data_IF_945277128248
#
_entry.id   IF_945277128248
#
_cell.length_a   1.000
_cell.length_b   1.000
_cell.length_c   1.000
_cell.angle_alpha   90.00
_cell.angle_beta   90.00
_cell.angle_gamma   90.00
#
_symmetry.space_group_name_H-M   'P 1'
#
loop_
_entity.id
_entity.type
_entity.pdbx_description
1 polymer ?
#
# COMPACT_ATOMS: atom_id res chain seq x y z
N UNK A 1 18.69 16.58 -1.83
CA UNK A 1 19.54 17.23 -2.81
C UNK A 1 20.55 16.27 -3.67
N UNK A 2 20.14 14.67 -3.10
CA UNK A 2 20.71 13.30 -3.69
C UNK A 2 20.23 13.08 -5.24
N UNK A 3 19.10 13.42 -5.69
CA UNK A 3 18.10 13.10 -6.79
C UNK A 3 18.64 14.35 -7.84
N UNK A 4 19.09 15.19 -7.79
CA UNK A 4 19.32 16.34 -8.64
C UNK A 4 20.65 15.99 -9.58
N UNK A 5 21.87 15.86 -9.15
CA UNK A 5 22.66 14.96 -9.55
C UNK A 5 23.09 14.30 -10.28
N UNK A 6 22.28 12.96 -10.13
CA UNK A 6 21.54 11.86 -10.83
C UNK A 6 20.89 12.17 -11.88
N UNK A 7 19.90 12.86 -11.96
CA UNK A 7 19.00 13.31 -13.35
C UNK A 7 20.02 13.76 -14.11
N UNK A 8 20.82 14.87 -13.36
CA UNK A 8 21.82 15.69 -14.61
C UNK A 8 22.84 15.21 -14.90
N UNK A 9 23.25 14.03 -14.39
CA UNK A 9 24.14 13.43 -15.15
C UNK A 9 23.54 12.36 -15.90
N UNK A 10 22.02 11.72 -15.98
CA UNK A 10 21.33 11.34 -16.97
C UNK A 10 21.47 11.98 -18.22
N UNK A 11 20.71 13.29 -18.08
CA UNK A 11 20.38 14.40 -19.06
C UNK A 11 20.60 15.44 -18.20
N UNK A 12 22.40 15.34 -19.63
CA UNK A 12 22.57 16.70 -19.06
C UNK A 12 21.60 18.59 -19.11
N UNK A 13 21.01 18.63 -19.63
CA UNK A 13 20.15 19.52 -19.73
C UNK A 13 19.63 19.94 -18.53
N UNK A 14 19.51 18.53 -17.47
CA UNK A 14 18.38 18.68 -16.57
C UNK A 14 19.51 19.92 -15.15
N UNK A 15 20.90 20.05 -15.44
CA UNK A 15 21.38 21.18 -14.98
C UNK A 15 21.08 22.06 -14.52
N UNK A 16 20.09 22.89 -15.58
CA UNK A 16 19.98 23.81 -15.85
C UNK A 16 18.69 24.51 -15.12
N UNK A 17 17.76 23.13 -15.08
CA UNK A 17 16.48 22.98 -14.72
C UNK A 17 15.81 23.77 -12.97
N UNK A 18 15.03 24.36 -13.29
CA UNK A 18 14.21 25.24 -11.65
C UNK A 18 12.94 24.51 -11.64
N UNK A 19 13.07 24.18 -10.18
CA UNK A 19 11.91 23.95 -9.67
C UNK A 19 10.80 24.86 -9.35
N UNK A 20 9.79 24.43 -10.35
CA UNK A 20 8.70 25.89 -10.56
C UNK A 20 7.72 25.43 -9.27
N UNK A 21 7.78 24.24 -8.59
CA UNK A 21 6.70 23.85 -7.46
C UNK A 21 7.25 22.42 -6.99
N UNK A 22 6.43 22.42 -5.67
CA UNK A 22 6.80 21.14 -4.94
C UNK A 22 5.74 21.30 -3.91
N UNK A 23 5.19 19.83 -3.55
CA UNK A 23 3.98 19.30 -2.75
C UNK A 23 4.42 18.03 -2.42
N UNK A 24 3.89 17.60 -0.81
CA UNK A 24 4.34 16.80 -0.15
C UNK A 24 2.53 15.98 0.06
N UNK A 25 2.88 14.54 0.20
CA UNK A 25 1.69 13.69 0.63
C UNK A 25 1.97 13.19 1.41
N UNK A 26 0.51 12.74 2.43
CA UNK A 26 0.81 12.17 3.51
C UNK A 26 0.17 10.89 2.77
N UNK A 27 1.30 9.73 3.56
CA UNK A 27 1.01 8.26 3.52
C UNK A 27 0.10 7.74 4.84
N UNK A 28 -0.73 7.09 4.74
CA UNK A 28 -1.48 6.44 4.95
C UNK A 28 -0.86 4.61 5.78
N UNK A 29 -0.53 5.04 6.88
CA UNK A 29 0.53 3.83 7.90
C UNK A 29 -0.19 3.27 8.63
N UNK A 30 -0.55 2.00 8.77
CA UNK A 30 -0.64 1.39 9.37
C UNK A 30 0.60 1.17 10.62
N UNK A 31 0.51 1.58 12.16
CA UNK A 31 1.47 2.00 12.72
C UNK A 31 1.92 0.45 13.38
N UNK A 32 1.35 -0.71 13.33
CA UNK A 32 1.48 -1.87 14.11
C UNK A 32 3.12 -3.01 13.35
N UNK A 33 2.43 -2.45 11.62
CA UNK A 33 3.75 -3.40 11.28
C UNK A 33 3.68 -3.21 9.63
N UNK A 34 3.58 -1.93 9.28
CA UNK A 34 3.17 -0.95 8.56
C UNK A 34 2.52 -1.59 7.04
N UNK A 35 2.17 -2.81 7.17
CA UNK A 35 1.42 -3.06 6.14
C UNK A 35 0.20 -2.64 5.70
N UNK A 36 -0.54 -3.38 4.37
CA UNK A 36 -1.66 -3.23 4.12
C UNK A 36 -2.69 -3.60 4.76
N UNK A 37 -3.98 -3.46 5.09
CA UNK A 37 -4.70 -3.87 5.69
C UNK A 37 -6.45 -3.95 4.78
N UNK A 38 -6.46 -5.18 4.20
CA UNK A 38 -7.42 -5.39 2.72
C UNK A 38 -8.73 -6.89 3.35
N UNK A 39 -9.89 -6.67 2.59
CA UNK A 39 -11.10 -7.59 3.35
C UNK A 39 -11.87 -7.32 4.13
N UNK A 40 -13.26 -8.37 4.25
CA UNK A 40 -14.27 -7.73 5.19
C UNK A 40 -14.20 -7.25 6.81
N UNK A 41 -14.83 -6.08 7.09
CA UNK A 41 -14.30 -5.91 8.50
C UNK A 41 -14.53 -7.12 9.26
N UNK A 42 -14.26 -7.00 10.63
CA UNK A 42 -14.20 -7.55 11.38
C UNK A 42 -14.77 -6.86 12.82
N UNK A 43 -15.76 -7.23 13.40
CA UNK A 43 -16.70 -6.54 14.63
C UNK A 43 -17.87 -6.14 13.82
N UNK A 44 -18.83 -7.21 13.02
CA UNK A 44 -20.34 -7.15 13.34
C UNK A 44 -20.95 -6.48 11.89
N UNK A 45 -19.93 -5.42 11.18
CA UNK A 45 -20.60 -5.23 10.24
C UNK A 45 -20.65 -5.53 9.00
N UNK A 46 -22.25 -6.22 8.57
CA UNK A 46 -21.71 -6.74 7.23
C UNK A 46 -22.01 -5.87 6.34
N UNK A 47 -21.24 -6.15 5.22
CA UNK A 47 -21.05 -5.98 3.44
C UNK A 47 -20.08 -4.67 3.80
N UNK A 48 -19.45 -4.77 4.64
CA UNK A 48 -18.43 -3.72 4.93
C UNK A 48 -16.95 -4.40 4.73
N UNK A 49 -16.04 -3.28 3.52
CA UNK A 49 -14.66 -3.93 3.49
C UNK A 49 -14.01 -2.89 3.44
N UNK A 50 -12.81 -3.44 4.12
CA UNK A 50 -11.45 -1.90 3.95
C UNK A 50 -10.01 -2.25 2.84
N UNK A 51 -9.64 -1.59 2.51
CA UNK A 51 -8.41 -1.52 1.89
C UNK A 51 -7.79 -0.05 2.09
N UNK A 52 -6.68 0.05 3.37
CA UNK A 52 -6.24 0.79 3.88
C UNK A 52 -4.74 0.76 4.25
N UNK A 53 -3.40 1.38 4.74
CA UNK A 53 -2.62 1.17 4.97
C UNK A 53 -2.10 0.94 4.41
N UNK A 54 -1.45 1.71 2.71
CA UNK A 54 -0.42 1.33 1.96
C UNK A 54 0.68 1.84 1.97
N UNK A 55 1.38 2.97 2.55
CA UNK A 55 2.48 2.84 3.11
C UNK A 55 2.79 3.27 1.94
N UNK A 56 2.41 4.37 0.96
CA UNK A 56 3.26 4.87 -0.45
C UNK A 56 3.75 4.37 -1.23
N UNK A 57 2.80 2.80 -0.99
CA UNK A 57 3.25 1.71 -2.23
C UNK A 57 1.69 1.33 -3.17
N UNK A 58 0.33 2.24 -2.87
CA UNK A 58 -0.55 2.21 -3.23
C UNK A 58 -0.83 1.68 -4.50
N UNK A 59 -0.16 2.59 -5.62
CA UNK A 59 -0.26 2.78 -6.82
C UNK A 59 0.54 1.38 -7.47
N UNK A 60 1.27 0.87 -6.63
CA UNK A 60 1.82 -0.22 -7.73
C UNK A 60 0.85 -1.52 -7.04
N UNK A 61 0.73 -1.60 -5.64
CA UNK A 61 -0.31 -2.53 -4.98
C UNK A 61 -1.69 -2.77 -5.74
N UNK A 62 -2.33 -1.29 -6.18
CA UNK A 62 -3.44 -0.85 -6.41
C UNK A 62 -4.58 -2.12 -7.51
N UNK A 63 -3.80 -2.34 -8.33
CA UNK A 63 -4.13 -3.64 -9.42
C UNK A 63 -4.52 -5.16 -8.39
N UNK A 64 -4.05 -5.54 -7.85
CA UNK A 64 -3.47 -6.53 -7.12
C UNK A 64 -5.17 -6.35 -6.15
N UNK A 65 -5.10 -5.82 -5.23
CA UNK A 65 -6.01 -5.53 -4.23
C UNK A 65 -7.20 -5.21 -4.57
N UNK A 66 -7.51 -4.49 -5.89
CA UNK A 66 -8.66 -4.30 -6.37
C UNK A 66 -9.39 -5.67 -7.48
N UNK A 67 -8.20 -6.37 -7.50
CA UNK A 67 -8.43 -7.67 -7.86
C UNK A 67 -8.75 -8.68 -6.77
N UNK A 68 -8.01 -8.55 -5.71
CA UNK A 68 -8.84 -9.23 -4.78
C UNK A 68 -9.94 -9.16 -3.79
N UNK A 69 -9.96 -7.74 -4.36
CA UNK A 69 -11.32 -7.53 -3.35
C UNK A 69 -12.70 -7.69 -4.14
N UNK A 70 -12.82 -7.76 -5.21
CA UNK A 70 -13.82 -8.23 -6.33
C UNK A 70 -14.08 -9.41 -6.20
N UNK A 71 -12.53 -10.23 -5.99
CA UNK A 71 -12.64 -11.83 -5.90
C UNK A 71 -13.47 -12.00 -4.23
N UNK A 72 -13.42 -11.38 -3.25
CA UNK A 72 -14.23 -11.43 -2.15
C UNK A 72 -15.73 -10.52 -2.31
N UNK A 73 -15.98 -9.44 -3.19
CA UNK A 73 -17.23 -9.33 -3.26
C UNK A 73 -17.92 -10.05 -4.01
N UNK A 74 -17.65 -11.30 -5.01
CA UNK A 74 -18.72 -11.74 -5.98
C UNK A 74 -18.10 -13.17 -5.60
N UNK A 75 -17.92 -13.87 -4.83
CA UNK A 75 -17.30 -14.89 -4.48
C UNK A 75 -16.84 -15.24 -2.93
N UNK A 76 -16.46 -14.25 -2.09
CA UNK A 76 -16.64 -14.72 -0.38
C UNK A 76 -15.49 -14.57 -0.03
N UNK A 77 -14.83 -15.04 -1.34
CA UNK A 77 -13.45 -15.92 -1.06
C UNK A 77 -12.26 -15.01 -1.66
N UNK A 78 -10.69 -15.24 -1.65
CA UNK A 78 -9.67 -14.65 -2.55
C UNK A 78 -9.58 -16.56 -3.91
N UNK A 79 -9.59 -16.33 -5.01
CA UNK A 79 -9.60 -17.11 -6.45
C UNK A 79 -8.08 -17.09 -6.44
N UNK A 80 -7.28 -15.39 -6.63
CA UNK A 80 -5.95 -16.06 -7.25
C UNK A 80 -4.99 -15.44 -5.98
N UNK A 81 -5.14 -14.51 -5.39
CA UNK A 81 -4.22 -14.54 -4.49
C UNK A 81 -4.47 -14.21 -3.27
N UNK A 82 -4.47 -15.50 -2.12
CA UNK A 82 -4.79 -15.50 -0.62
C UNK A 82 -3.55 -14.34 -0.29
N UNK A 83 -4.83 -13.24 0.67
CA UNK A 83 -4.49 -12.24 1.48
C UNK A 83 -4.76 -11.94 2.48
N UNK A 84 -5.31 -13.15 2.84
CA UNK A 84 -6.34 -13.59 4.09
C UNK A 84 -5.48 -13.28 5.22
N UNK A 85 -4.04 -13.10 5.19
CA UNK A 85 -3.14 -12.53 6.47
C UNK A 85 -3.04 -11.25 6.28
N UNK A 86 -3.59 -10.65 5.64
CA UNK A 86 -3.83 -9.04 5.42
C UNK A 86 -5.08 -8.38 6.38
N UNK A 87 -5.51 -9.63 6.53
CA UNK A 87 -7.08 -8.81 7.67
C UNK A 87 -6.83 -7.97 8.81
N UNK A 88 -7.68 -7.35 8.60
CA UNK A 88 -7.82 -6.56 10.17
C UNK A 88 -8.20 -7.39 11.46
N UNK A 89 -8.59 -9.06 11.16
CA UNK A 89 -8.31 -9.86 12.12
C UNK A 89 -7.09 -9.74 13.01
N UNK A 90 -5.94 -9.78 12.10
CA UNK A 90 -4.58 -9.73 12.70
C UNK A 90 -4.42 -8.26 13.67
N UNK A 91 -4.73 -7.31 13.37
CA UNK A 91 -4.41 -6.08 14.11
C UNK A 91 -5.29 -6.68 15.61
N UNK A 92 -6.61 -7.18 15.70
CA UNK A 92 -6.91 -7.52 17.04
C UNK A 92 -6.29 -8.35 17.60
N UNK A 93 -5.37 -9.21 16.83
CA UNK A 93 -4.87 -10.37 17.52
C UNK A 93 -3.23 -9.93 18.24
N UNK A 94 -2.84 -9.02 17.80
CA UNK A 94 -1.60 -8.27 18.10
C UNK A 94 -0.42 -9.42 17.06
N UNK A 95 -1.24 -9.83 16.22
CA UNK A 95 -0.16 -10.49 14.79
C UNK A 95 0.34 -10.09 14.04
N UNK A 96 1.07 -9.20 14.33
CA UNK A 96 2.03 -8.55 12.89
C UNK A 96 2.61 -9.64 11.61
N UNK A 97 2.40 -8.79 10.31
CA UNK A 97 2.88 -9.13 9.34
C UNK A 97 4.14 -8.64 9.02
N UNK A 98 5.42 -9.61 9.41
CA UNK A 98 6.68 -9.17 9.68
C UNK A 98 7.24 -8.90 8.00
N UNK A 99 7.22 -8.19 7.00
CA UNK A 99 8.08 -8.55 5.96
C UNK A 99 9.73 -8.47 5.71
N UNK A 100 10.35 -9.38 5.59
CA UNK A 100 11.72 -9.33 5.20
C UNK A 100 12.08 -9.15 4.01
N UNK A 101 12.53 -8.37 4.21
CA UNK A 101 13.42 -7.59 2.32
C UNK A 101 12.84 -6.54 2.04
N UNK A 102 11.69 -5.79 2.84
CA UNK A 102 11.67 -4.67 2.00
C UNK A 102 11.69 -3.44 3.17
N UNK A 103 13.03 -2.77 3.81
CA UNK A 103 13.19 -1.59 4.15
C UNK A 103 13.08 -0.43 3.59
N UNK A 104 11.73 0.63 3.63
CA UNK A 104 11.43 1.68 2.85
C UNK A 104 12.37 2.59 3.52
#
# INVERSE_FOLDING_TARGET
KSLWPALAHRVPKFESLKVMRSWAGHYAVNRMDGNTIIGPWVGGLENFYVATGFTGVGLQKGPAIGRAMTELLLHGEYQTLDLSRMSYQRVIDEEPLIETGFTA
#
